data_IF_035988953771
#
_entry.id   IF_035988953771
#
_cell.length_a   1.000
_cell.length_b   1.000
_cell.length_c   1.000
_cell.angle_alpha   90.00
_cell.angle_beta   90.00
_cell.angle_gamma   90.00
#
_symmetry.space_group_name_H-M   'P 1'
#
loop_
_entity.id
_entity.type
_entity.pdbx_description
1 polymer ?
#
# COMPACT_ATOMS: atom_id res chain seq x y z
N UNK A 1 6.77 -19.09 -7.76
CA UNK A 1 6.83 -17.45 -7.21
C UNK A 1 8.67 -17.62 -6.40
N UNK A 2 9.22 -16.72 -6.39
CA UNK A 2 10.51 -16.50 -5.27
C UNK A 2 10.27 -15.20 -4.91
N UNK A 3 9.64 -15.39 -3.50
CA UNK A 3 9.44 -14.31 -2.99
C UNK A 3 10.94 -13.70 -2.37
N UNK A 4 11.32 -12.59 -2.78
CA UNK A 4 12.95 -12.14 -2.60
C UNK A 4 12.79 -11.12 -1.46
N UNK A 5 12.47 -11.19 -0.13
CA UNK A 5 12.58 -10.20 0.90
C UNK A 5 13.65 -10.42 1.94
N UNK A 6 13.94 -9.21 1.78
CA UNK A 6 15.00 -9.20 2.95
C UNK A 6 14.07 -8.75 4.16
N UNK A 7 13.31 -9.45 4.64
CA UNK A 7 12.34 -9.07 5.42
C UNK A 7 12.37 -10.17 6.89
N UNK A 8 12.77 -9.72 7.77
CA UNK A 8 13.24 -10.10 9.25
C UNK A 8 12.82 -11.31 9.43
N UNK A 9 13.19 -12.38 10.09
CA UNK A 9 12.76 -13.78 9.98
C UNK A 9 11.98 -14.16 10.75
N UNK A 10 11.62 -13.31 11.65
CA UNK A 10 10.52 -13.16 12.88
C UNK A 10 9.29 -12.58 12.55
N UNK A 11 9.05 -11.77 11.66
CA UNK A 11 7.76 -11.35 10.55
C UNK A 11 7.25 -12.84 9.42
N UNK A 12 8.35 -13.18 9.30
CA UNK A 12 8.01 -14.39 8.21
C UNK A 12 7.43 -15.71 9.29
N UNK A 13 7.86 -16.19 10.70
CA UNK A 13 7.60 -16.52 11.41
C UNK A 13 6.17 -16.51 12.25
N UNK A 14 5.55 -14.93 12.51
CA UNK A 14 4.57 -14.57 13.13
C UNK A 14 3.58 -14.97 11.68
N UNK A 15 3.72 -14.33 10.74
CA UNK A 15 2.52 -14.59 9.57
C UNK A 15 2.17 -15.76 8.97
N UNK A 16 3.35 -16.55 9.48
CA UNK A 16 3.28 -18.19 8.95
C UNK A 16 2.12 -18.44 10.16
N UNK A 17 2.16 -18.19 10.89
CA UNK A 17 1.40 -18.36 12.33
C UNK A 17 0.09 -17.74 12.68
N UNK A 18 -0.33 -16.72 11.71
CA UNK A 18 -1.84 -16.49 12.01
C UNK A 18 -2.62 -16.91 11.46
N UNK A 19 -3.40 -18.40 11.98
CA UNK A 19 -4.97 -19.23 11.03
C UNK A 19 -6.22 -17.89 10.84
N UNK A 20 -5.97 -16.62 11.35
CA UNK A 20 -7.12 -15.86 11.09
C UNK A 20 -5.94 -14.97 9.63
N UNK A 21 -4.94 -14.83 9.04
CA UNK A 21 -4.55 -14.12 7.78
C UNK A 21 -5.38 -14.65 6.37
N UNK A 22 -5.08 -16.00 6.23
CA UNK A 22 -5.40 -16.45 5.00
C UNK A 22 -7.48 -16.50 4.61
N UNK A 23 -7.84 -16.49 5.92
CA UNK A 23 -9.70 -16.63 6.03
C UNK A 23 -9.74 -15.02 5.76
N UNK A 24 -9.08 -14.00 6.58
CA UNK A 24 -9.59 -12.68 6.23
C UNK A 24 -8.99 -12.05 4.36
N UNK A 25 -8.11 -12.75 3.96
CA UNK A 25 -7.50 -12.49 2.24
C UNK A 25 -8.36 -13.03 1.72
N UNK A 26 -9.10 -14.51 2.20
CA UNK A 26 -9.63 -15.21 1.12
C UNK A 26 -11.36 -15.18 0.78
N UNK A 27 -11.62 -14.12 2.22
CA UNK A 27 -13.48 -14.20 2.40
C UNK A 27 -14.05 -13.35 0.99
N UNK A 28 -14.72 -13.73 0.69
CA UNK A 28 -15.48 -13.32 -0.82
C UNK A 28 -16.45 -12.38 -0.35
N UNK A 29 -16.15 -11.37 -0.45
CA UNK A 29 -17.19 -10.30 0.19
C UNK A 29 -17.17 -8.67 -1.24
N UNK A 30 -16.17 -8.70 -1.79
CA UNK A 30 -16.21 -7.54 -2.57
C UNK A 30 -17.11 -7.65 -3.90
N UNK A 31 -17.78 -7.26 -4.96
CA UNK A 31 -18.46 -7.24 -6.05
C UNK A 31 -17.40 -6.49 -7.27
N UNK A 32 -17.98 -6.44 -8.66
CA UNK A 32 -17.25 -6.31 -9.55
C UNK A 32 -17.24 -4.30 -9.29
N UNK A 33 -17.81 -3.69 -8.56
CA UNK A 33 -17.55 -2.56 -8.66
C UNK A 33 -16.66 -1.93 -7.78
N UNK A 34 -16.22 -3.05 -6.81
CA UNK A 34 -15.12 -3.20 -5.58
C UNK A 34 -13.74 -2.54 -6.42
N UNK A 35 -13.66 -3.23 -7.62
CA UNK A 35 -12.63 -3.71 -8.83
C UNK A 35 -12.58 -1.90 -9.80
N UNK A 36 -11.36 -2.12 -10.30
CA UNK A 36 -11.13 -1.28 -11.89
C UNK A 36 -11.42 -1.55 -12.66
N UNK A 37 -12.26 -2.93 -12.69
CA UNK A 37 -12.29 -3.73 -14.28
C UNK A 37 -14.22 -3.49 -14.38
N UNK A 38 -14.91 -3.40 -15.20
CA UNK A 38 -16.08 -3.59 -15.65
C UNK A 38 -16.72 -4.94 -15.95
N UNK A 39 -17.64 -4.61 -15.68
CA UNK A 39 -18.41 -6.10 -15.22
C UNK A 39 -18.01 -7.03 -16.97
N UNK A 40 -18.15 -6.39 -18.32
CA UNK A 40 -17.82 -6.46 -19.62
C UNK A 40 -16.19 -7.19 -19.70
N UNK A 41 -15.13 -6.46 -18.90
CA UNK A 41 -13.77 -6.82 -18.95
C UNK A 41 -13.87 -7.86 -18.18
N UNK A 42 -14.16 -8.09 -17.02
CA UNK A 42 -14.45 -9.19 -16.22
C UNK A 42 -15.25 -10.64 -16.98
N UNK A 43 -16.10 -10.50 -17.73
CA UNK A 43 -16.61 -11.82 -18.13
C UNK A 43 -15.29 -11.84 -19.37
N UNK A 44 -15.27 -11.06 -20.42
CA UNK A 44 -13.93 -11.41 -21.08
C UNK A 44 -13.04 -11.94 -20.62
N UNK A 45 -12.41 -11.51 -19.56
CA UNK A 45 -11.23 -12.25 -18.86
C UNK A 45 -11.52 -13.76 -18.12
N UNK A 46 -12.83 -13.50 -17.75
CA UNK A 46 -13.52 -14.90 -17.06
C UNK A 46 -13.16 -16.22 -18.36
N UNK A 47 -13.86 -15.98 -19.44
CA UNK A 47 -13.78 -16.67 -21.05
C UNK A 47 -12.84 -16.98 -21.25
N UNK A 48 -11.56 -16.16 -21.31
CA UNK A 48 -10.02 -16.36 -21.34
C UNK A 48 -9.27 -17.13 -20.00
N UNK A 49 -10.25 -17.42 -19.31
CA UNK A 49 -9.28 -18.07 -18.01
C UNK A 49 -8.40 -17.30 -17.05
N UNK A 50 -7.97 -15.77 -17.51
CA UNK A 50 -7.36 -15.15 -16.42
C UNK A 50 -7.64 -14.70 -15.65
N UNK A 51 -8.87 -15.19 -15.12
CA UNK A 51 -9.67 -15.23 -13.77
C UNK A 51 -10.03 -16.27 -13.59
N UNK A 52 -10.95 -16.87 -11.75
CA UNK A 52 -11.43 -17.46 -11.73
C UNK A 52 -12.59 -17.28 -11.76
N UNK A 53 -13.70 -18.34 -12.45
CA UNK A 53 -14.86 -18.57 -12.20
C UNK A 53 -15.45 -18.92 -11.03
N UNK A 54 -15.88 -18.03 -10.20
CA UNK A 54 -16.24 -18.18 -8.83
C UNK A 54 -17.96 -18.64 -8.28
N UNK A 55 -18.69 -18.38 -9.19
CA UNK A 55 -20.05 -19.14 -9.58
C UNK A 55 -20.32 -20.03 -9.86
N UNK A 56 -21.53 -20.14 -8.75
CA UNK A 56 -22.31 -21.77 -9.02
C UNK A 56 -23.36 -21.83 -10.00
N UNK A 57 -23.50 -20.34 -10.74
CA UNK A 57 -24.70 -19.99 -11.67
C UNK A 57 -24.45 -18.62 -12.04
N UNK A 58 -24.94 -18.83 -13.67
CA UNK A 58 -24.69 -17.42 -14.21
C UNK A 58 -25.98 -16.32 -13.45
N UNK A 59 -26.62 -16.52 -12.95
CA UNK A 59 -27.69 -15.89 -12.68
C UNK A 59 -27.06 -15.42 -10.72
N UNK A 60 -25.95 -15.76 -10.50
CA UNK A 60 -25.37 -15.30 -8.91
C UNK A 60 -24.43 -14.03 -9.34
N UNK A 61 -24.65 -13.17 -8.54
CA UNK A 61 -23.46 -11.93 -8.64
C UNK A 61 -22.00 -12.69 -8.35
N UNK A 62 -21.08 -11.93 -9.44
CA UNK A 62 -19.72 -12.52 -8.93
C UNK A 62 -18.92 -11.75 -7.83
N UNK A 63 -18.65 -12.76 -7.05
CA UNK A 63 -17.65 -11.58 -5.48
C UNK A 63 -16.08 -12.34 -5.74
N UNK A 64 -15.63 -11.54 -4.81
CA UNK A 64 -14.20 -11.68 -5.06
C UNK A 64 -13.75 -12.01 -3.44
N UNK A 65 -12.51 -12.39 -3.20
CA UNK A 65 -11.32 -11.91 -2.00
C UNK A 65 -11.03 -10.72 -2.08
N UNK A 66 -10.43 -9.86 -0.97
CA UNK A 66 -9.98 -9.09 -1.17
C UNK A 66 -8.33 -9.38 -1.90
N UNK A 67 -7.20 -10.57 -1.80
CA UNK A 67 -6.47 -11.26 -2.80
C UNK A 67 -6.98 -10.84 -4.69
N UNK A 68 -8.29 -11.40 -4.49
CA UNK A 68 -8.70 -11.21 -6.26
C UNK A 68 -8.70 -10.01 -6.38
N UNK A 69 -9.25 -9.21 -5.23
CA UNK A 69 -9.67 -7.89 -6.07
C UNK A 69 -8.13 -6.68 -6.18
N UNK A 70 -7.27 -7.26 -5.28
CA UNK A 70 -5.90 -7.07 -6.07
C UNK A 70 -5.24 -7.65 -6.88
N UNK A 71 -5.44 -8.59 -7.38
CA UNK A 71 -4.51 -9.55 -8.70
C UNK A 71 -5.64 -8.62 -9.67
N UNK A 72 -7.40 -8.29 -10.03
CA UNK A 72 -7.69 -7.76 -10.92
C UNK A 72 -7.30 -6.49 -11.05
N UNK A 73 -6.86 -5.71 -10.26
CA UNK A 73 -6.45 -4.03 -10.53
C UNK A 73 -5.38 -4.46 -11.05
N UNK A 74 -4.04 -5.16 -10.51
CA UNK A 74 -2.90 -5.33 -11.24
C UNK A 74 -3.23 -5.89 -12.71
N UNK A 75 -3.74 -7.02 -12.88
CA UNK A 75 -4.43 -6.93 -14.29
C UNK A 75 -4.97 -6.05 -15.06
N UNK A 76 -6.25 -5.01 -14.23
CA UNK A 76 -6.09 -3.45 -14.64
C UNK A 76 -5.14 -3.12 -15.93
N UNK A 77 -4.10 -2.84 -14.60
CA UNK A 77 -2.80 -1.90 -15.00
C UNK A 77 -1.76 -2.65 -16.22
N UNK A 78 -1.92 -3.79 -15.97
CA UNK A 78 -1.10 -4.50 -17.35
C UNK A 78 -1.73 -4.76 -18.73
N UNK A 79 -3.23 -4.69 -18.73
CA UNK A 79 -4.36 -4.27 -19.60
C UNK A 79 -3.59 -3.22 -20.37
N UNK A 80 -3.80 -2.50 -19.18
CA UNK A 80 -3.51 -0.48 -19.76
C UNK A 80 -2.10 -0.53 -20.36
N UNK A 81 -1.28 -0.87 -19.98
CA UNK A 81 0.29 -0.98 -20.45
C UNK A 81 0.52 -2.04 -21.56
N UNK A 82 -0.43 -2.74 -22.39
CA UNK A 82 -0.91 -3.27 -23.60
C UNK A 82 -0.84 -4.78 -23.65
N UNK A 83 -0.72 -5.14 -22.34
CA UNK A 83 -0.73 -6.68 -22.10
C UNK A 83 -2.17 -7.47 -22.66
N UNK A 84 -2.10 -8.96 -23.47
CA UNK A 84 -3.04 -9.58 -23.81
C UNK A 84 -3.55 -10.50 -22.12
N UNK A 85 -4.41 -11.29 -23.23
CA UNK A 85 -4.93 -11.89 -21.99
C UNK A 85 -4.41 -13.40 -22.13
N UNK A 86 -3.66 -14.19 -23.33
CA UNK A 86 -2.50 -14.70 -23.18
C UNK A 86 -1.19 -14.55 -22.49
N UNK A 87 -0.84 -13.36 -22.29
CA UNK A 87 0.50 -13.12 -21.59
C UNK A 87 -0.15 -13.13 -19.84
N UNK A 88 -1.37 -12.61 -19.96
CA UNK A 88 -1.90 -12.55 -18.46
C UNK A 88 -2.07 -14.36 -18.17
N UNK A 89 -2.56 -15.22 -18.85
CA UNK A 89 -2.50 -16.88 -17.96
C UNK A 89 -2.04 -17.22 -17.41
N UNK A 90 -0.74 -16.43 -17.33
CA UNK A 90 0.09 -17.59 -16.24
C UNK A 90 0.47 -16.80 -15.09
N UNK A 91 0.05 -15.43 -15.60
CA UNK A 91 -0.26 -14.38 -13.73
C UNK A 91 -0.80 -15.06 -12.89
N UNK A 92 -2.38 -15.49 -13.26
CA UNK A 92 -3.30 -15.89 -12.80
C UNK A 92 -3.14 -17.23 -11.49
N UNK A 93 -1.82 -18.52 -11.70
CA UNK A 93 -1.55 -19.31 -11.45
C UNK A 93 -0.29 -18.86 -9.94
N UNK A 94 0.61 -17.99 -10.45
CA UNK A 94 1.39 -17.25 -9.68
C UNK A 94 0.41 -16.45 -8.84
N UNK A 95 -0.21 -15.69 -8.70
CA UNK A 95 -1.02 -14.60 -7.90
C UNK A 95 -2.22 -15.03 -6.94
N UNK A 96 -2.78 -16.14 -7.79
CA UNK A 96 -4.04 -16.55 -6.91
C UNK A 96 -3.69 -17.55 -6.08
N UNK A 97 -2.87 -18.89 -6.60
CA UNK A 97 -2.89 -20.05 -5.53
C UNK A 97 -1.50 -19.53 -4.84
N UNK A 98 -0.32 -18.83 -5.01
CA UNK A 98 0.49 -18.28 -4.13
C UNK A 98 0.41 -18.32 -2.80
N UNK A 99 1.05 -18.39 -1.80
CA UNK A 99 1.00 -18.53 -0.19
C UNK A 99 1.61 -17.28 -0.47
N UNK A 100 3.26 -17.03 -1.12
CA UNK A 100 4.05 -15.68 -0.87
C UNK A 100 3.05 -14.70 -1.32
N UNK A 101 1.92 -14.63 -1.99
CA UNK A 101 1.15 -13.74 -2.57
C UNK A 101 0.52 -13.05 -1.41
N UNK A 102 -0.05 -13.57 -0.88
CA UNK A 102 -0.65 -13.35 0.63
C UNK A 102 0.25 -12.93 1.58
N UNK A 103 1.23 -13.30 2.37
CA UNK A 103 2.55 -12.85 2.94
C UNK A 103 2.77 -11.46 2.09
N UNK A 104 2.87 -11.21 0.99
CA UNK A 104 3.19 -9.96 0.33
C UNK A 104 2.23 -9.05 0.70
N UNK A 105 0.96 -9.33 0.83
CA UNK A 105 0.04 -8.56 1.02
C UNK A 105 0.22 -8.53 2.41
N UNK A 106 0.30 -8.72 3.67
CA UNK A 106 0.58 -8.75 4.82
C UNK A 106 1.60 -7.69 4.89
N UNK A 107 3.06 -7.86 4.16
CA UNK A 107 3.96 -7.55 4.78
C UNK A 107 3.90 -5.67 4.35
N UNK A 108 3.01 -5.81 2.95
CA UNK A 108 2.11 -4.26 2.28
C UNK A 108 2.14 -3.50 3.13
N UNK A 109 0.92 -4.19 4.16
CA UNK A 109 -0.24 -3.59 5.20
C UNK A 109 0.72 -3.23 6.34
N UNK A 110 2.05 -4.35 6.89
CA UNK A 110 2.71 -3.65 7.98
C UNK A 110 3.80 -2.33 7.44
N UNK A 111 3.70 -1.63 6.23
CA UNK A 111 4.70 -0.75 5.79
C UNK A 111 5.97 -1.09 4.94
N UNK A 112 6.06 -2.60 4.76
CA UNK A 112 6.92 -2.62 3.02
C UNK A 112 6.64 -1.79 2.20
N UNK A 113 7.46 -1.57 1.36
CA UNK A 113 7.12 -1.23 -0.10
C UNK A 113 7.61 -2.64 -1.08
N UNK A 114 6.40 -2.83 -1.01
CA UNK A 114 6.89 -4.27 -2.13
C UNK A 114 6.17 -4.07 -3.57
N UNK A 115 6.80 -4.34 -4.64
CA UNK A 115 6.52 -4.42 -5.78
C UNK A 115 6.47 -6.08 -6.80
N UNK A 116 5.30 -5.62 -7.69
CA UNK A 116 5.31 -6.75 -8.22
C UNK A 116 5.90 -6.73 -9.66
N UNK A 117 7.00 -7.27 -9.68
CA UNK A 117 7.76 -7.43 -11.46
C UNK A 117 7.42 -8.11 -12.31
N UNK A 118 7.26 -7.43 -13.28
CA UNK A 118 6.65 -8.80 -14.58
C UNK A 118 8.14 -8.49 -15.81
N UNK A 119 8.37 -9.51 -15.66
CA UNK A 119 9.33 -9.79 -16.80
C UNK A 119 9.26 -10.81 -18.34
N UNK A 120 9.57 -10.10 -19.45
CA UNK A 120 9.76 -11.27 -20.58
C UNK A 120 10.66 -12.14 -20.80
N UNK A 121 10.75 -13.33 -20.72
CA UNK A 121 12.44 -13.92 -20.95
C UNK A 121 12.32 -15.21 -21.62
N UNK A 122 12.14 -14.50 -22.72
CA UNK A 122 12.13 -15.74 -23.93
C UNK A 122 10.97 -15.91 -24.54
N UNK A 123 9.92 -15.09 -24.09
CA UNK A 123 8.59 -15.69 -24.99
C UNK A 123 7.45 -16.13 -23.40
N UNK A 124 8.19 -16.23 -22.59
CA UNK A 124 7.88 -16.54 -21.43
C UNK A 124 7.71 -15.51 -20.21
N UNK A 125 6.59 -15.06 -19.73
CA UNK A 125 6.28 -14.11 -18.73
C UNK A 125 6.88 -14.79 -17.37
N UNK A 126 7.57 -14.29 -16.50
CA UNK A 126 7.66 -14.17 -15.23
C UNK A 126 7.41 -13.19 -14.05
N UNK A 127 6.68 -13.63 -12.70
CA UNK A 127 6.42 -12.71 -12.19
C UNK A 127 6.90 -12.70 -10.92
N UNK A 128 7.63 -11.82 -10.12
CA UNK A 128 8.52 -11.76 -9.03
C UNK A 128 7.88 -11.30 -8.01
N UNK A 129 8.11 -10.98 -6.27
CA UNK A 129 7.81 -10.10 -5.81
C UNK A 129 8.60 -9.67 -5.11
N UNK A 130 9.62 -8.47 -4.57
CA UNK A 130 10.34 -7.76 -4.77
C UNK A 130 10.15 -6.58 -3.27
N UNK A 131 11.11 -6.91 -2.91
CA UNK A 131 11.39 -5.34 -1.87
C UNK A 131 11.55 -4.02 -2.91
N UNK A 132 11.00 -2.91 -3.14
CA UNK A 132 11.41 -1.61 -4.26
C UNK A 132 12.77 -1.52 -4.27
N UNK A 133 13.73 -1.43 -3.21
CA UNK A 133 15.25 -1.09 -3.53
C UNK A 133 15.46 -2.14 -3.77
N UNK A 134 15.68 -3.57 -3.99
CA UNK A 134 16.30 -4.51 -4.55
C UNK A 134 15.94 -4.39 -5.72
N UNK A 135 14.81 -3.82 -6.28
CA UNK A 135 14.53 -3.89 -7.76
C UNK A 135 15.94 -3.04 -8.77
N UNK A 136 15.85 -1.66 -8.15
CA UNK A 136 16.78 -0.75 -8.23
C UNK A 136 18.33 -0.87 -8.45
N UNK A 137 18.43 -1.90 -7.33
CA UNK A 137 19.87 -2.09 -7.25
C UNK A 137 20.14 -3.33 -8.45
N UNK A 138 19.05 -4.27 -9.01
CA UNK A 138 20.02 -5.80 -9.12
C UNK A 138 19.35 -6.08 -10.28
N UNK A 139 17.97 -5.49 -11.36
CA UNK A 139 17.54 -5.75 -12.19
C UNK A 139 18.12 -5.00 -13.52
N UNK A 140 18.59 -6.13 -14.68
CA UNK A 140 18.99 -5.36 -16.04
C UNK A 140 18.97 -5.60 -17.25
N UNK A 141 17.15 -6.48 -16.79
CA UNK A 141 16.78 -6.28 -18.04
C UNK A 141 15.07 -5.13 -18.01
N UNK A 142 14.50 -5.26 -19.16
CA UNK A 142 13.26 -4.90 -19.67
C UNK A 142 12.10 -5.19 -19.05
N UNK A 143 11.34 -5.04 -17.40
CA UNK A 143 10.35 -5.27 -17.00
C UNK A 143 9.51 -4.37 -16.88
N UNK A 144 7.83 -4.57 -16.10
CA UNK A 144 7.09 -3.68 -15.80
C UNK A 144 7.19 -3.73 -14.29
N UNK A 145 7.39 -2.55 -13.47
CA UNK A 145 7.12 -2.93 -11.89
C UNK A 145 5.85 -2.05 -11.42
N UNK A 146 4.92 -2.98 -11.05
CA UNK A 146 3.62 -2.25 -10.01
C UNK A 146 3.98 -2.01 -8.85
N UNK A 147 3.83 -1.15 -7.80
CA UNK A 147 3.26 -0.70 -6.46
C UNK A 147 2.68 -1.56 -5.94
N UNK A 148 2.90 -2.97 -5.32
CA UNK A 148 2.18 -3.68 -4.61
C UNK A 148 1.46 -2.89 -3.40
N UNK A 149 2.00 -2.31 -2.71
CA UNK A 149 1.68 -1.77 -1.60
C UNK A 149 0.84 -0.27 -1.44
N UNK A 150 0.77 0.28 -2.96
CA UNK A 150 0.00 1.21 -3.13
C UNK A 150 -1.45 0.79 -3.49
N UNK A 151 -1.35 -0.32 -4.35
CA UNK A 151 -2.32 -1.17 -3.90
C UNK A 151 -3.10 -1.85 -2.85
N UNK A 152 -2.50 -2.32 -1.95
CA UNK A 152 -2.98 -2.41 -0.58
C UNK A 152 -3.63 -1.60 -0.47
N UNK A 153 -3.06 -0.43 -0.10
CA UNK A 153 -3.06 1.17 0.49
C UNK A 153 -4.55 1.83 -0.22
N UNK A 154 -4.68 1.73 -1.21
CA UNK A 154 -5.81 2.36 -2.31
C UNK A 154 -6.95 1.45 -1.69
N UNK A 155 -6.94 -0.04 -1.55
CA UNK A 155 -7.98 -0.37 -0.77
C UNK A 155 -8.48 -0.28 0.36
N UNK A 156 -7.81 0.54 1.41
CA UNK A 156 -7.74 1.16 2.97
C UNK A 156 -9.10 1.81 2.78
N UNK A 157 -9.64 2.62 1.91
CA UNK A 157 -11.11 3.58 1.98
C UNK A 157 -12.21 2.68 1.54
N UNK A 158 -12.22 1.45 1.22
CA UNK A 158 -13.05 0.72 0.84
C UNK A 158 -13.74 -0.10 2.11
N UNK A 159 -14.62 -0.06 2.70
CA UNK A 159 -15.49 -0.70 3.99
C UNK A 159 -15.21 -1.97 4.67
N UNK A 160 -15.48 -2.26 3.31
CA UNK A 160 -15.00 -3.80 3.04
C UNK A 160 -13.47 -4.30 3.65
N UNK A 161 -12.49 -3.75 3.31
CA UNK A 161 -11.32 -3.83 3.87
C UNK A 161 -11.26 -3.44 4.93
N UNK A 162 -11.84 -2.61 5.68
CA UNK A 162 -11.44 -2.00 7.56
C UNK A 162 -11.56 -3.49 8.47
N UNK A 163 -12.25 -4.62 8.20
CA UNK A 163 -11.81 -5.28 8.76
C UNK A 163 -10.52 -6.43 8.88
N UNK A 164 -9.78 -6.16 7.39
CA UNK A 164 -8.42 -6.72 7.64
C UNK A 164 -7.72 -5.49 7.39
N UNK A 165 -8.33 -4.32 7.72
CA UNK A 165 -6.55 -3.02 7.81
C UNK A 165 -7.02 -3.51 9.57
N UNK A 166 -8.13 -3.54 10.38
CA UNK A 166 -7.87 -3.40 11.48
C UNK A 166 -6.84 -4.42 12.13
N UNK A 167 -7.08 -6.32 11.56
CA UNK A 167 -6.53 -7.15 11.68
C UNK A 167 -5.36 -7.10 11.77
N UNK A 168 -4.84 -5.85 10.59
CA UNK A 168 -2.89 -5.74 10.43
C UNK A 168 -2.50 -4.92 11.09
N UNK A 169 -3.64 -3.88 11.45
CA UNK A 169 -3.07 -2.94 12.46
C UNK A 169 -2.77 -3.01 13.71
N UNK A 170 -3.81 -4.73 14.67
CA UNK A 170 -3.48 -5.49 15.64
C UNK A 170 -1.93 -5.78 15.26
N UNK A 171 -1.25 -6.82 14.29
CA UNK A 171 -0.36 -7.28 14.15
C UNK A 171 0.88 -6.11 14.24
N UNK A 172 0.95 -4.94 13.38
CA UNK A 172 1.81 -3.81 13.45
C UNK A 172 2.23 -3.04 14.76
N UNK A 173 0.89 -3.24 15.90
CA UNK A 173 0.78 -2.40 17.29
C UNK A 173 1.44 -3.43 18.04
N UNK A 174 1.16 -5.10 17.51
CA UNK A 174 1.76 -6.14 18.49
C UNK A 174 3.50 -6.46 17.95
N UNK A 175 4.01 -5.97 16.86
CA UNK A 175 5.50 -5.67 16.91
C UNK A 175 6.20 -4.88 17.07
N UNK A 176 5.50 -3.54 17.31
CA UNK A 176 6.06 -2.57 17.48
C UNK A 176 6.31 -2.25 19.21
N UNK A 177 7.23 -2.46 19.63
CA UNK A 177 7.19 -1.27 20.51
C UNK A 177 7.62 0.44 20.64
N UNK A 178 6.61 0.53 19.19
CA UNK A 178 6.73 2.39 18.60
C UNK A 178 6.04 2.86 20.12
N UNK A 179 5.76 3.79 20.48
CA UNK A 179 5.55 4.99 21.15
C UNK A 179 4.37 5.50 20.04
N UNK A 180 3.65 6.30 21.00
CA UNK A 180 2.38 6.80 20.08
C UNK A 180 3.16 7.83 18.93
N UNK A 181 3.81 8.54 19.55
CA UNK A 181 4.57 9.11 18.79
C UNK A 181 5.24 8.57 17.35
N UNK A 182 5.80 7.37 17.29
CA UNK A 182 6.52 7.10 16.37
C UNK A 182 5.32 6.61 15.22
N UNK A 183 3.92 5.56 15.59
CA UNK A 183 2.97 5.32 15.05
C UNK A 183 2.38 6.52 14.24
N UNK A 184 2.23 8.08 14.73
CA UNK A 184 1.90 9.03 14.52
C UNK A 184 2.43 9.52 13.08
N UNK A 185 4.25 9.40 13.31
CA UNK A 185 4.95 9.80 12.39
C UNK A 185 4.97 8.82 10.92
N UNK A 186 4.69 7.33 11.32
CA UNK A 186 4.98 6.73 10.07
C UNK A 186 3.39 6.71 9.02
N UNK A 187 1.96 7.28 10.02
CA UNK A 187 0.94 7.33 9.65
C UNK A 187 1.20 9.16 8.03
N UNK A 188 2.07 9.78 9.11
CA UNK A 188 2.22 10.98 7.86
C UNK A 188 2.80 10.75 6.88
N UNK A 189 4.07 9.43 6.87
CA UNK A 189 4.31 8.77 5.79
C UNK A 189 3.68 8.68 5.03
N UNK A 190 3.01 7.73 5.58
CA UNK A 190 1.86 6.79 4.71
C UNK A 190 1.06 7.51 3.75
N UNK A 191 0.21 8.73 3.89
CA UNK A 191 -0.70 9.25 3.66
C UNK A 191 -0.01 10.58 2.60
N UNK A 192 1.39 10.85 2.62
CA UNK A 192 2.43 11.66 1.74
C UNK A 192 1.58 13.16 2.42
N UNK A 193 1.16 13.13 3.56
CA UNK A 193 0.84 13.88 3.95
C UNK A 193 2.18 15.15 4.75
N UNK A 194 3.18 15.70 3.79
CA UNK A 194 4.76 15.93 3.74
C UNK A 194 5.12 16.51 2.61
N UNK A 195 5.76 17.34 2.71
CA UNK A 195 6.76 18.17 1.45
C UNK A 195 7.70 17.89 1.93
N UNK A 196 8.20 17.75 2.94
CA UNK A 196 10.14 17.36 3.50
C UNK A 196 10.11 16.54 4.66
N UNK A 197 10.92 15.59 4.78
CA UNK A 197 11.28 14.89 6.26
C UNK A 197 12.56 14.80 6.45
N UNK A 198 13.05 15.35 7.80
CA UNK A 198 14.40 15.92 8.28
C UNK A 198 14.67 15.02 9.35
N UNK A 199 15.56 14.13 9.08
CA UNK A 199 15.77 13.36 10.10
C UNK A 199 17.06 13.59 10.85
N UNK A 200 17.52 13.79 12.16
CA UNK A 200 18.64 14.24 12.88
C UNK A 200 19.07 12.85 13.41
N UNK A 201 20.48 12.56 13.35
CA UNK A 201 21.28 11.27 14.11
C UNK A 201 21.94 12.81 15.24
N UNK A 202 22.44 11.70 16.05
CA UNK A 202 23.53 12.01 16.99
C UNK A 202 24.98 11.31 17.03
N UNK A 203 25.95 11.75 16.92
CA UNK A 203 27.60 11.31 16.70
C UNK A 203 27.35 10.23 16.74
N UNK A 204 26.79 9.28 17.24
CA UNK A 204 26.71 7.60 17.43
C UNK A 204 26.15 7.23 16.42
N UNK A 205 25.18 7.80 15.59
CA UNK A 205 24.51 7.72 14.48
C UNK A 205 23.11 7.50 15.07
N UNK A 206 22.56 7.74 15.64
CA UNK A 206 21.06 7.02 16.92
C UNK A 206 20.15 8.47 16.13
N UNK A 207 18.62 8.01 15.79
CA UNK A 207 17.98 9.23 15.47
C UNK A 207 17.59 9.45 16.53
N UNK A 208 17.83 11.04 17.01
CA UNK A 208 17.57 11.83 18.41
C UNK A 208 15.93 12.46 18.05
N UNK A 209 15.81 12.82 16.97
CA UNK A 209 14.64 13.71 16.17
C UNK A 209 14.14 13.69 14.71
N UNK A 210 12.99 13.48 14.94
CA UNK A 210 12.15 13.65 13.34
C UNK A 210 11.56 14.74 13.32
N UNK A 211 11.54 15.26 12.05
CA UNK A 211 10.08 16.61 11.76
C UNK A 211 10.04 16.62 10.18
N UNK A 212 8.42 16.45 10.36
CA UNK A 212 8.10 16.71 8.86
C UNK A 212 7.39 18.18 8.67
N UNK A 213 7.68 18.83 7.58
CA UNK A 213 7.46 20.05 7.32
C UNK A 213 6.19 19.80 6.06
N UNK A 214 5.28 20.56 6.90
CA UNK A 214 4.21 20.98 5.88
C UNK A 214 3.92 22.53 5.36
N UNK A 215 4.00 22.76 4.19
CA UNK A 215 4.35 24.02 4.12
C UNK A 215 2.35 24.53 3.24
N UNK A 216 1.80 25.30 4.16
CA UNK A 216 0.52 25.69 3.87
C UNK A 216 0.34 27.05 2.83
N UNK A 217 0.77 27.05 1.83
CA UNK A 217 0.79 28.04 0.64
C UNK A 217 0.61 28.44 -0.48
N UNK A 218 -0.30 28.07 -1.10
CA UNK A 218 -1.02 27.96 -1.88
C UNK A 218 -2.86 28.06 -1.39
N UNK A 219 -3.66 28.78 -0.12
CA UNK A 219 -4.57 29.16 0.66
C UNK A 219 -4.53 30.04 1.43
N UNK A 220 -5.05 31.43 1.57
CA UNK A 220 -5.21 31.99 2.53
C UNK A 220 -5.78 31.97 3.57
N UNK A 221 -5.47 31.57 4.79
CA UNK A 221 -6.64 31.17 5.53
C UNK A 221 -6.80 31.98 6.53
N UNK A 222 -8.29 31.51 7.17
CA UNK A 222 -8.89 33.20 8.02
C UNK A 222 -8.27 32.69 9.49
N UNK A 223 -8.23 33.79 10.43
CA UNK A 223 -7.25 33.40 11.27
C UNK A 223 -8.42 32.35 12.87
N UNK A 224 -9.28 31.98 12.14
CA UNK A 224 -10.61 31.14 12.93
C UNK A 224 -9.93 29.73 12.21
N UNK A 225 -9.78 30.04 11.55
CA UNK A 225 -9.37 27.97 10.74
C UNK A 225 -7.81 27.90 11.08
N UNK A 226 -6.54 29.07 11.52
CA UNK A 226 -5.51 28.98 11.76
C UNK A 226 -5.55 28.55 13.30
N UNK A 227 -6.45 29.01 14.15
CA UNK A 227 -6.91 28.59 15.33
C UNK A 227 -7.21 26.95 15.75
N UNK A 228 -7.94 26.47 14.88
CA UNK A 228 -8.63 25.44 14.59
C UNK A 228 -7.31 24.47 14.38
N UNK A 229 -6.60 24.54 13.38
CA UNK A 229 -5.34 24.06 12.95
C UNK A 229 -4.19 24.14 14.35
N UNK A 230 -4.05 24.94 15.00
CA UNK A 230 -3.21 25.14 15.96
C UNK A 230 -3.55 24.36 17.46
N UNK A 231 -4.75 24.17 17.63
CA UNK A 231 -5.56 23.86 18.81
C UNK A 231 -5.79 22.18 18.39
N UNK A 232 -5.75 21.52 17.27
CA UNK A 232 -5.70 20.55 16.91
C UNK A 232 -4.48 19.63 17.42
N UNK A 233 -3.48 20.63 17.76
CA UNK A 233 -2.07 19.54 17.79
C UNK A 233 -1.57 20.29 19.37
N UNK A 234 -0.98 18.66 19.91
CA UNK A 234 -0.47 18.78 21.07
C UNK A 234 0.76 19.12 21.52
N UNK A 235 1.65 19.25 20.31
CA UNK A 235 3.11 19.64 20.05
C UNK A 235 3.32 20.03 18.90
N UNK A 236 3.25 21.02 18.41
CA UNK A 236 3.78 21.51 17.06
C UNK A 236 4.84 22.66 17.34
N UNK A 237 5.79 23.16 16.41
CA UNK A 237 5.89 24.32 16.11
C UNK A 237 5.26 24.79 14.79
N UNK A 238 4.45 26.22 15.13
CA UNK A 238 4.13 26.47 13.73
C UNK A 238 5.17 28.17 13.49
N UNK A 239 5.18 28.62 12.09
CA UNK A 239 6.01 29.54 11.71
C UNK A 239 4.96 30.10 10.89
N UNK A 240 4.67 31.28 11.45
CA UNK A 240 3.37 32.21 10.41
C UNK A 240 4.21 33.09 9.69
N UNK A 241 3.79 33.37 8.15
CA UNK A 241 4.40 34.70 7.29
C UNK A 241 3.54 35.42 7.12
N UNK A 242 3.16 36.90 7.74
CA UNK A 242 2.23 37.69 7.48
C UNK A 242 2.79 38.89 6.26
N UNK A 243 2.16 39.34 5.64
CA UNK A 243 2.42 40.17 4.50
C UNK A 243 1.69 41.44 4.57
N UNK A 244 1.54 42.31 4.47
CA UNK A 244 0.15 43.75 4.19
C UNK A 244 -0.85 42.80 5.07
N UNK A 245 -0.36 42.30 6.24
CA UNK A 245 -1.66 41.99 7.32
C UNK A 245 -2.84 40.66 6.80
N UNK A 246 -2.05 40.31 5.72
CA UNK A 246 -2.58 38.82 5.39
C UNK A 246 -1.48 37.62 5.74
N UNK A 247 -2.35 36.41 6.13
CA UNK A 247 -1.34 35.52 5.90
C UNK A 247 -1.14 34.87 4.62
N UNK A 248 0.41 35.04 4.20
CA UNK A 248 0.54 34.32 3.23
C UNK A 248 1.41 32.92 3.25
N UNK A 249 1.74 32.27 4.12
CA UNK A 249 2.14 31.00 4.36
C UNK A 249 2.14 30.46 5.94
N UNK A 250 1.88 29.36 6.02
CA UNK A 250 2.34 28.40 7.28
C UNK A 250 2.94 27.63 6.76
N UNK A 251 4.26 27.32 7.75
CA UNK A 251 4.73 26.38 7.78
C UNK A 251 4.99 25.71 9.44
N UNK A 252 4.11 24.42 9.56
CA UNK A 252 3.82 23.41 10.11
C UNK A 252 5.44 22.64 10.43
N UNK A 253 5.36 22.38 11.56
CA UNK A 253 6.87 21.81 12.25
C UNK A 253 6.40 20.62 13.08
N UNK A 254 6.27 19.69 12.99
CA UNK A 254 5.60 18.57 14.05
C UNK A 254 6.54 18.18 14.35
N UNK A 255 7.26 17.64 15.41
CA UNK A 255 8.47 17.32 16.30
C UNK A 255 7.85 16.14 17.03
N UNK A 256 8.64 14.76 16.93
CA UNK A 256 8.61 13.90 17.33
C UNK A 256 10.42 13.82 18.21
N UNK A 257 10.28 13.98 19.26
CA UNK A 257 11.05 13.77 20.25
C UNK A 257 11.06 12.07 20.96
N UNK A 258 12.43 11.59 20.43
CA UNK A 258 12.76 10.31 20.77
C UNK A 258 13.20 10.38 22.34
#
# INVERSE_FOLDING_TARGET
>A
MKLYLNSNPEIKHKLANYPGLCNALNKKNFKVKDSLLTYRQINTLSKDGVIIESRKSDKEWRKFSFKEIIYLNLVKKFKDFGLTNKQLLNFKKFILESKEFEEAIAYAFIGLNLVVIFENKNNNYACYLWDYYSVLTKYDSNYLVFNLTKQVIELKENPKSKEIFNFFLDIRNYENHLSEKEKEFIQTLQNNDYEEIVIKKDNEGKVTKVYTNKNYSDKAYSEKEMLDIIKSKKWAKFEIVKTDGRIVSIKEKEIFKY
#
